data_IF_974359261684
#
_entry.id   IF_974359261684
#
_cell.length_a   1.000
_cell.length_b   1.000
_cell.length_c   1.000
_cell.angle_alpha   90.00
_cell.angle_beta   90.00
_cell.angle_gamma   90.00
#
_symmetry.space_group_name_H-M   'P 1'
#
loop_
_entity.id
_entity.type
_entity.pdbx_description
1 polymer ?
#
# COMPACT_ATOMS: atom_id res chain seq x y z
N UNK A 1 6.81 35.46 -21.08
CA UNK A 1 5.92 36.32 -20.31
C UNK A 1 6.88 37.16 -19.72
N UNK A 2 6.60 39.30 -19.21
CA UNK A 2 7.34 39.63 -18.29
C UNK A 2 7.62 39.13 -17.29
N UNK A 3 6.77 38.47 -16.91
CA UNK A 3 6.55 38.07 -15.52
C UNK A 3 7.59 36.76 -14.83
N UNK A 4 7.86 35.83 -16.18
CA UNK A 4 8.63 35.02 -16.09
C UNK A 4 10.07 35.50 -16.15
N UNK A 5 10.71 36.82 -16.59
CA UNK A 5 11.54 37.87 -17.30
C UNK A 5 12.12 37.98 -15.49
N UNK A 6 11.35 38.77 -14.82
CA UNK A 6 11.11 39.36 -13.35
C UNK A 6 11.21 38.26 -12.76
N UNK A 7 10.86 36.80 -12.77
CA UNK A 7 11.69 36.03 -11.94
C UNK A 7 12.85 35.27 -12.73
N UNK A 8 13.79 36.21 -12.78
CA UNK A 8 15.19 35.30 -13.75
C UNK A 8 14.57 34.03 -14.63
N UNK A 9 14.05 33.88 -15.46
CA UNK A 9 13.43 32.49 -16.48
C UNK A 9 13.09 33.79 -17.62
N UNK A 10 14.47 33.95 -18.68
CA UNK A 10 13.81 34.61 -19.20
C UNK A 10 13.53 34.16 -20.82
N UNK A 11 13.99 32.87 -20.90
CA UNK A 11 13.69 31.63 -22.07
C UNK A 11 12.26 31.20 -21.42
N UNK A 12 11.69 31.29 -22.77
CA UNK A 12 10.49 30.00 -22.46
C UNK A 12 11.36 28.77 -21.44
N UNK A 13 9.67 28.08 -20.59
CA UNK A 13 10.25 26.81 -20.56
C UNK A 13 10.09 25.40 -21.65
N UNK A 14 10.87 24.41 -21.69
CA UNK A 14 10.61 23.50 -22.70
C UNK A 14 9.57 22.57 -22.11
N UNK A 15 8.37 23.11 -22.63
CA UNK A 15 6.85 22.60 -22.40
C UNK A 15 7.29 21.37 -23.34
N UNK A 16 6.49 20.05 -22.66
CA UNK A 16 6.36 18.96 -23.49
C UNK A 16 4.97 18.09 -23.72
N UNK A 17 4.64 18.63 -22.30
CA UNK A 17 3.08 17.98 -22.22
C UNK A 17 2.50 18.57 -21.60
N UNK A 18 0.64 18.20 -21.97
CA UNK A 18 -0.28 19.79 -21.60
C UNK A 18 -1.04 18.30 -21.22
N UNK A 19 -1.98 18.39 -20.04
CA UNK A 19 -2.92 17.63 -19.97
C UNK A 19 -4.14 18.18 -19.93
N UNK A 20 -5.20 18.08 -20.51
CA UNK A 20 -6.38 18.92 -20.78
C UNK A 20 -7.63 18.17 -19.78
N UNK A 21 -7.48 18.67 -18.79
CA UNK A 21 -8.25 18.33 -17.97
C UNK A 21 -7.92 17.81 -16.26
N UNK A 22 -8.89 17.35 -15.57
CA UNK A 22 -8.10 16.86 -14.14
C UNK A 22 -9.34 15.65 -13.83
N UNK A 23 -9.55 14.39 -13.98
CA UNK A 23 -10.59 13.57 -13.31
C UNK A 23 -11.71 13.92 -14.11
N UNK A 24 -11.84 14.11 -15.25
CA UNK A 24 -12.85 14.26 -16.10
C UNK A 24 -13.41 13.21 -16.85
N UNK A 25 -14.38 13.14 -17.34
CA UNK A 25 -14.72 11.79 -18.11
C UNK A 25 -16.60 11.84 -18.83
N UNK A 26 -17.02 11.07 -19.77
CA UNK A 26 -18.13 10.72 -19.92
C UNK A 26 -18.04 11.81 -21.69
N UNK A 27 -19.26 11.22 -22.14
CA UNK A 27 -19.05 11.74 -23.66
C UNK A 27 -18.72 13.55 -23.63
N UNK A 28 -19.38 14.34 -22.76
CA UNK A 28 -19.31 15.73 -23.19
C UNK A 28 -17.42 16.60 -22.77
N UNK A 29 -17.01 15.83 -22.08
CA UNK A 29 -15.58 15.82 -21.64
C UNK A 29 -14.80 15.28 -23.21
N UNK A 30 -14.98 13.98 -23.72
CA UNK A 30 -14.28 13.12 -24.70
C UNK A 30 -14.95 14.12 -26.20
N UNK A 31 -15.82 14.60 -26.28
CA UNK A 31 -16.12 15.59 -27.37
C UNK A 31 -15.28 16.95 -27.10
N UNK A 32 -14.94 17.56 -25.72
CA UNK A 32 -14.17 18.51 -25.52
C UNK A 32 -12.52 18.75 -25.99
N UNK A 33 -12.28 17.39 -25.74
CA UNK A 33 -10.57 16.53 -26.03
C UNK A 33 -10.50 16.70 -26.53
N UNK A 34 -11.35 16.06 -28.04
CA UNK A 34 -10.99 16.13 -29.31
C UNK A 34 -10.64 17.08 -30.02
N UNK A 35 -11.43 18.54 -29.41
CA UNK A 35 -11.33 19.79 -30.26
C UNK A 35 -10.35 20.28 -29.96
N UNK A 36 -10.20 20.63 -28.63
CA UNK A 36 -8.77 21.14 -27.84
C UNK A 36 -7.80 20.10 -28.52
N UNK A 37 -7.45 18.93 -28.56
CA UNK A 37 -6.24 17.83 -29.12
C UNK A 37 -6.24 19.05 -30.63
N UNK A 38 -7.52 18.86 -31.38
CA UNK A 38 -6.59 19.40 -32.62
C UNK A 38 -6.20 20.78 -32.63
N UNK A 39 -7.13 21.90 -32.15
CA UNK A 39 -6.48 23.26 -32.15
C UNK A 39 -4.89 23.12 -31.71
N UNK A 40 -4.67 22.71 -30.69
CA UNK A 40 -3.37 22.61 -29.93
C UNK A 40 -2.88 21.57 -30.71
N UNK A 41 -2.54 20.80 -31.64
CA UNK A 41 -2.07 19.90 -32.27
C UNK A 41 -1.66 20.67 -33.63
N UNK A 42 -2.35 21.65 -34.19
CA UNK A 42 -2.42 22.58 -35.35
C UNK A 42 -1.65 23.38 -34.96
N UNK A 43 -1.53 23.65 -33.89
CA UNK A 43 -0.77 24.84 -33.69
C UNK A 43 0.86 24.96 -32.62
N UNK A 44 1.03 23.79 -31.98
CA UNK A 44 1.77 22.96 -31.37
C UNK A 44 2.19 21.43 -31.44
N UNK A 45 2.28 21.00 -32.85
CA UNK A 45 2.61 19.67 -33.04
C UNK A 45 3.17 19.19 -31.87
N UNK A 46 4.80 19.43 -31.79
CA UNK A 46 5.34 18.37 -30.89
C UNK A 46 4.85 18.56 -29.07
N UNK A 47 4.05 19.08 -28.89
CA UNK A 47 3.30 18.97 -27.38
C UNK A 47 2.73 17.40 -27.60
N UNK A 48 2.95 17.09 -26.50
CA UNK A 48 2.24 15.35 -26.04
C UNK A 48 1.34 15.79 -25.15
N UNK A 49 -0.41 15.60 -25.72
CA UNK A 49 -1.46 15.51 -24.75
C UNK A 49 -1.99 14.56 -24.47
N UNK A 50 -2.46 14.86 -23.17
CA UNK A 50 -2.61 13.80 -22.28
C UNK A 50 -3.96 14.03 -21.78
N UNK A 51 -4.83 12.58 -22.11
CA UNK A 51 -6.53 12.86 -21.19
C UNK A 51 -6.20 12.72 -20.66
N UNK A 52 -7.40 12.78 -19.60
CA UNK A 52 -7.87 12.39 -18.28
C UNK A 52 -8.47 11.03 -17.86
N UNK A 53 -8.75 10.73 -19.13
CA UNK A 53 -9.75 9.12 -19.28
C UNK A 53 -8.30 7.98 -18.73
N UNK A 54 -9.09 6.94 -17.93
CA UNK A 54 -8.21 5.63 -17.47
C UNK A 54 -7.89 4.65 -18.39
N UNK A 55 -7.64 3.79 -18.36
CA UNK A 55 -7.40 2.29 -19.30
C UNK A 55 -8.95 2.14 -20.15
N UNK A 56 -8.14 1.64 -21.60
CA UNK A 56 -9.57 2.09 -22.61
C UNK A 56 -10.10 3.20 -23.08
N UNK A 57 -9.33 4.37 -22.09
CA UNK A 57 -10.08 6.05 -22.45
C UNK A 57 -9.00 6.21 -23.87
N UNK A 58 -8.53 5.24 -24.31
CA UNK A 58 -7.72 5.49 -25.64
C UNK A 58 -8.70 5.49 -26.99
N UNK A 59 -9.47 4.49 -26.67
CA UNK A 59 -10.83 4.24 -27.66
C UNK A 59 -11.93 5.18 -27.85
N UNK A 60 -11.92 5.70 -26.69
CA UNK A 60 -12.96 6.80 -26.72
C UNK A 60 -12.65 8.05 -27.51
N UNK A 61 -11.34 8.44 -27.82
CA UNK A 61 -10.94 9.91 -28.67
C UNK A 61 -10.92 9.34 -30.02
N UNK A 62 -10.99 10.60 -30.74
CA UNK A 62 -10.29 10.22 -32.54
C UNK A 62 -9.08 10.41 -32.54
N UNK A 63 -8.36 10.72 -31.33
CA UNK A 63 -6.52 10.43 -31.26
C UNK A 63 -6.81 11.33 -29.68
N UNK A 64 -5.04 10.44 -29.33
CA UNK A 64 -4.70 10.96 -28.37
C UNK A 64 -3.57 10.33 -28.14
N UNK A 65 -2.25 11.17 -27.24
CA UNK A 65 -1.37 10.93 -26.99
C UNK A 65 -0.72 10.04 -25.99
N UNK A 66 -1.37 10.61 -24.76
CA UNK A 66 -1.41 9.72 -23.50
C UNK A 66 -2.52 9.83 -22.65
N UNK A 67 -2.72 8.80 -21.78
CA UNK A 67 -4.07 8.21 -20.98
C UNK A 67 -3.37 8.56 -19.77
N UNK A 68 -4.41 8.95 -18.70
CA UNK A 68 -4.21 9.26 -17.10
C UNK A 68 -5.24 8.47 -16.59
N UNK A 69 -4.66 7.39 -16.02
CA UNK A 69 -5.25 6.64 -15.09
C UNK A 69 -5.21 6.63 -13.68
N UNK A 70 -6.07 6.63 -12.81
CA UNK A 70 -5.71 7.35 -10.92
C UNK A 70 -6.20 6.10 -10.38
N UNK A 71 -5.24 5.93 -9.39
CA UNK A 71 -5.69 4.70 -8.31
C UNK A 71 -5.09 5.13 -7.08
N UNK A 72 -7.02 5.21 -6.34
CA UNK A 72 -6.58 5.24 -4.45
C UNK A 72 -7.16 4.03 -4.01
N UNK A 73 -6.42 3.09 -4.01
CA UNK A 73 -7.23 1.80 -3.87
C UNK A 73 -5.92 1.10 -2.61
N UNK A 74 -6.44 -0.56 -2.31
CA UNK A 74 -6.13 -1.08 -1.06
C UNK A 74 -4.99 -1.49 -1.91
N UNK A 75 -4.27 -2.62 -0.77
CA UNK A 75 -2.76 -3.08 -1.26
C UNK A 75 -3.06 -4.17 -1.65
N UNK A 76 -4.34 -4.64 -1.74
CA UNK A 76 -4.20 -6.35 -2.24
C UNK A 76 -4.16 -6.02 -3.81
N UNK A 77 -5.16 -4.81 -3.96
CA UNK A 77 -5.41 -4.40 -5.72
C UNK A 77 -3.99 -4.31 -5.87
N UNK A 78 -3.22 -3.10 -5.08
CA UNK A 78 -1.74 -3.00 -5.91
C UNK A 78 -0.64 -4.38 -6.18
N UNK A 79 -0.92 -5.38 -5.35
CA UNK A 79 -0.09 -6.91 -5.26
C UNK A 79 -0.82 -7.72 -6.54
N UNK A 80 -2.14 -7.56 -6.41
CA UNK A 80 -3.21 -7.91 -7.95
C UNK A 80 -1.95 -7.36 -8.99
N UNK A 81 -2.36 -6.03 -9.18
CA UNK A 81 -1.60 -5.10 -10.42
C UNK A 81 -0.36 -5.62 -11.13
N UNK A 82 0.51 -5.94 -10.40
CA UNK A 82 2.06 -6.71 -10.99
C UNK A 82 1.85 -6.66 -12.37
N UNK A 83 0.99 -7.22 -13.43
CA UNK A 83 0.87 -7.57 -14.28
C UNK A 83 -0.48 -6.88 -15.24
N UNK A 84 -0.90 -5.68 -14.58
CA UNK A 84 -1.93 -4.57 -15.58
C UNK A 84 -1.86 -4.18 -16.58
N UNK A 85 -0.84 -4.01 -17.09
CA UNK A 85 -0.03 -3.75 -17.92
C UNK A 85 0.57 -4.72 -19.22
N UNK A 86 0.66 -5.89 -18.39
CA UNK A 86 1.45 -6.67 -19.28
C UNK A 86 0.66 -7.03 -20.75
N UNK A 87 -0.72 -6.98 -20.73
CA UNK A 87 -2.08 -7.71 -21.43
C UNK A 87 -2.00 -6.09 -22.30
N UNK A 88 -2.05 -5.19 -21.98
CA UNK A 88 -2.41 -3.49 -22.44
C UNK A 88 -2.06 -3.35 -23.95
N UNK A 89 -3.24 -3.47 -24.44
CA UNK A 89 -2.77 -2.93 -26.18
C UNK A 89 -1.50 -2.12 -26.22
N UNK A 90 -0.71 -2.26 -27.46
CA UNK A 90 0.86 -1.27 -28.44
C UNK A 90 -0.21 -0.34 -28.95
N UNK A 91 0.18 0.49 -28.95
CA UNK A 91 -1.13 1.61 -30.16
C UNK A 91 0.01 2.43 -29.93
N UNK A 92 -0.49 4.02 -30.57
CA UNK A 92 0.00 4.86 -30.55
C UNK A 92 -0.13 5.97 -29.93
N UNK A 93 -0.39 5.17 -28.42
CA UNK A 93 -0.56 6.10 -27.33
C UNK A 93 0.28 5.90 -25.99
N UNK A 94 0.40 6.35 -24.77
CA UNK A 94 1.82 6.48 -23.88
C UNK A 94 0.36 6.13 -22.63
N UNK A 95 1.05 5.96 -21.59
CA UNK A 95 0.08 5.89 -19.96
C UNK A 95 1.48 6.79 -19.37
N UNK A 96 0.61 7.94 -19.07
CA UNK A 96 1.24 8.55 -17.35
C UNK A 96 -0.23 8.09 -16.61
N UNK A 97 0.45 7.42 -15.35
CA UNK A 97 -0.02 6.94 -14.21
C UNK A 97 0.24 8.53 -13.19
N UNK A 98 -0.56 9.58 -13.26
CA UNK A 98 -0.78 10.65 -13.25
C UNK A 98 -0.83 10.87 -11.13
N UNK A 99 -1.77 10.08 -10.71
CA UNK A 99 -2.33 10.02 -9.31
C UNK A 99 -2.03 8.29 -8.85
N UNK A 100 -1.45 8.32 -8.22
CA UNK A 100 -1.74 6.89 -7.18
C UNK A 100 -1.02 6.80 -5.88
N UNK A 101 -1.83 5.90 -4.99
CA UNK A 101 -1.46 5.58 -3.74
C UNK A 101 -2.32 4.27 -3.16
N UNK A 102 -1.44 3.52 -2.68
CA UNK A 102 -2.47 2.66 -1.71
C UNK A 102 -2.93 3.34 -0.40
N UNK A 103 -4.31 3.91 -0.50
CA UNK A 103 -4.54 4.52 0.80
C UNK A 103 -5.86 3.97 1.58
N UNK A 104 -6.39 2.59 1.52
CA UNK A 104 -7.71 2.26 1.97
C UNK A 104 -6.54 1.05 3.07
N UNK A 105 -7.08 1.19 4.37
CA UNK A 105 -6.47 -0.12 4.79
C UNK A 105 -4.68 -0.15 5.85
N UNK A 106 -4.25 1.46 5.58
CA UNK A 106 -3.27 1.59 5.80
C UNK A 106 -2.70 2.73 6.38
N UNK A 107 -3.64 3.27 7.51
CA UNK A 107 -3.76 4.53 8.15
C UNK A 107 -3.41 5.73 7.06
N UNK A 108 -2.40 6.22 7.74
CA UNK A 108 -1.57 7.06 7.57
C UNK A 108 -0.85 7.29 6.25
N UNK A 109 -0.64 5.61 5.60
CA UNK A 109 0.31 4.96 4.99
C UNK A 109 1.54 3.89 6.05
N UNK A 110 1.69 2.61 5.80
CA UNK A 110 2.55 1.74 6.29
C UNK A 110 3.25 1.24 5.61
N UNK A 111 4.43 -0.24 6.04
CA UNK A 111 5.04 -0.70 5.40
C UNK A 111 4.18 -1.99 4.10
N UNK A 112 2.96 -2.21 4.67
CA UNK A 112 2.46 -2.94 4.15
C UNK A 112 2.17 -2.27 2.66
N UNK A 113 1.40 -1.16 2.62
CA UNK A 113 1.23 -0.13 1.53
C UNK A 113 2.20 0.31 0.60
N UNK A 114 3.41 0.88 1.14
CA UNK A 114 4.62 0.66 0.69
C UNK A 114 5.67 -0.73 -0.46
N UNK A 115 5.43 -2.15 0.07
CA UNK A 115 5.52 -3.01 -0.44
C UNK A 115 4.33 -3.72 -1.45
N UNK A 116 3.01 -3.28 -1.36
CA UNK A 116 2.23 -3.28 -2.84
C UNK A 116 2.65 -2.20 -3.79
N UNK A 117 2.92 -0.80 -3.45
CA UNK A 117 2.96 0.10 -4.38
C UNK A 117 4.37 -0.53 -5.06
N UNK A 118 5.36 -1.26 -4.07
CA UNK A 118 6.95 -1.78 -5.21
C UNK A 118 6.72 -2.68 -5.76
N UNK A 119 5.60 -3.65 -5.82
CA UNK A 119 5.21 -4.53 -6.33
C UNK A 119 4.48 -4.09 -7.99
N UNK A 120 3.38 -2.99 -7.89
CA UNK A 120 2.78 -2.83 -8.54
C UNK A 120 4.30 -1.70 -9.38
N UNK A 121 4.88 -1.17 -8.99
CA UNK A 121 6.23 -0.30 -9.72
C UNK A 121 6.39 -1.11 -11.10
N UNK A 122 7.05 -2.87 -10.17
CA UNK A 122 7.75 -3.57 -10.92
C UNK A 122 7.00 -3.91 -12.17
N UNK A 123 5.72 -3.81 -12.13
CA UNK A 123 4.77 -3.78 -13.49
C UNK A 123 5.09 -2.67 -14.37
N UNK A 124 5.11 -1.69 -14.24
CA UNK A 124 5.16 -0.46 -14.55
C UNK A 124 6.70 -0.32 -15.42
N UNK A 125 7.59 -0.64 -14.44
CA UNK A 125 9.01 -0.69 -15.02
C UNK A 125 9.33 -1.95 -16.77
N UNK A 126 8.86 -2.52 -16.27
CA UNK A 126 8.60 -4.20 -17.00
C UNK A 126 8.10 -3.50 -18.10
N UNK A 127 6.75 -2.37 -18.29
CA UNK A 127 6.01 -1.99 -19.66
C UNK A 127 6.27 -0.76 -19.61
N UNK A 128 7.87 0.11 -19.61
CA UNK A 128 8.33 0.93 -19.78
C UNK A 128 8.31 1.72 -21.41
N UNK A 129 7.71 0.75 -21.86
CA UNK A 129 7.57 0.79 -23.56
C UNK A 129 6.25 1.27 -23.54
N UNK A 130 5.22 1.23 -22.62
CA UNK A 130 3.85 1.82 -22.51
C UNK A 130 3.75 2.70 -21.49
N UNK A 131 3.97 2.37 -20.05
CA UNK A 131 3.90 3.51 -19.46
C UNK A 131 5.23 4.80 -19.56
N UNK A 132 5.08 5.50 -19.53
CA UNK A 132 6.23 7.22 -19.94
C UNK A 132 6.37 7.53 -18.44
N UNK A 133 5.61 7.50 -17.32
CA UNK A 133 5.56 8.67 -16.03
C UNK A 133 4.75 7.97 -14.93
N UNK A 134 4.78 8.42 -13.90
CA UNK A 134 4.41 8.02 -12.87
C UNK A 134 4.49 8.90 -11.99
N UNK A 135 3.50 9.16 -10.68
CA UNK A 135 3.42 10.48 -9.77
C UNK A 135 2.84 10.05 -8.74
N UNK A 136 3.16 9.49 -7.18
CA UNK A 136 2.71 9.57 -6.32
C UNK A 136 1.61 10.68 -6.09
N UNK A 137 0.89 10.71 -5.46
CA UNK A 137 -0.21 11.36 -5.16
C UNK A 137 -0.82 11.27 -3.54
N UNK A 138 -1.27 12.21 -2.56
CA UNK A 138 -1.25 13.69 -2.53
C UNK A 138 0.64 13.12 -2.09
N UNK A 139 1.15 14.88 -2.51
CA UNK A 139 2.75 14.64 -2.24
C UNK A 139 3.30 14.85 -0.80
N UNK A 140 2.46 15.92 -0.12
CA UNK A 140 2.90 16.68 0.66
C UNK A 140 1.57 16.60 1.86
N UNK A 141 1.86 16.45 3.10
CA UNK A 141 1.01 16.79 4.19
C UNK A 141 1.61 17.79 5.14
N UNK A 142 0.72 18.37 5.99
CA UNK A 142 1.32 18.98 7.11
C UNK A 142 0.53 18.13 7.97
N UNK A 143 1.83 18.19 9.08
CA UNK A 143 1.27 17.24 10.50
C UNK A 143 0.09 17.54 11.02
N UNK A 144 -0.06 18.97 11.07
CA UNK A 144 -0.85 19.56 11.96
C UNK A 144 -2.02 19.97 11.55
N UNK A 145 -2.32 19.82 10.50
CA UNK A 145 -3.48 20.19 9.51
C UNK A 145 -3.88 19.08 8.07
N UNK A 146 -4.12 17.99 8.96
CA UNK A 146 -4.20 16.87 7.77
C UNK A 146 -5.56 16.64 7.06
N UNK A 147 -5.52 16.68 5.62
CA UNK A 147 -6.95 16.63 4.90
C UNK A 147 -6.99 14.95 4.37
N UNK A 148 -6.23 14.64 3.73
CA UNK A 148 -5.69 13.25 3.17
C UNK A 148 -5.01 12.20 4.19
N UNK A 149 -5.45 11.13 4.24
CA UNK A 149 -5.01 10.32 5.01
C UNK A 149 -3.15 9.74 4.79
N UNK A 150 -3.66 9.51 3.83
CA UNK A 150 -1.88 9.29 2.86
C UNK A 150 -1.54 10.06 2.12
N UNK A 151 0.05 9.99 2.44
CA UNK A 151 0.59 11.07 1.67
C UNK A 151 1.97 10.77 2.10
N UNK A 152 2.70 11.13 1.07
CA UNK A 152 4.09 10.76 0.78
C UNK A 152 5.28 11.31 1.52
N UNK A 153 4.96 12.52 1.80
CA UNK A 153 6.17 13.30 2.44
C UNK A 153 5.60 14.55 3.49
N UNK A 154 5.59 13.95 5.00
CA UNK A 154 5.00 14.71 6.26
C UNK A 154 6.29 15.52 6.83
N UNK A 155 5.53 16.90 6.89
CA UNK A 155 6.28 18.08 7.44
C UNK A 155 5.65 18.61 8.33
N UNK A 156 6.13 19.74 9.43
CA UNK A 156 6.09 20.95 10.02
C UNK A 156 6.77 21.70 9.83
N UNK A 157 6.63 22.65 10.74
CA UNK A 157 7.10 24.50 10.66
C UNK A 157 9.23 24.15 10.51
N UNK A 158 9.53 22.84 11.06
CA UNK A 158 11.13 22.25 11.09
C UNK A 158 11.25 20.99 11.07
N UNK A 159 10.31 20.22 10.37
CA UNK A 159 11.00 18.77 10.30
C UNK A 159 10.19 18.61 9.03
N UNK A 160 10.79 17.53 7.96
CA UNK A 160 10.30 16.73 7.08
C UNK A 160 10.43 15.33 7.27
N UNK A 161 9.39 14.53 6.73
CA UNK A 161 9.62 12.77 7.00
C UNK A 161 9.37 12.45 5.77
N UNK A 162 10.06 11.35 5.09
CA UNK A 162 9.42 10.47 3.86
C UNK A 162 9.27 9.43 4.88
N UNK A 163 8.18 8.81 4.32
CA UNK A 163 7.09 7.65 4.65
C UNK A 163 8.00 6.58 3.59
N UNK A 164 7.29 5.33 4.33
CA UNK A 164 7.67 4.36 3.86
C UNK A 164 7.66 4.21 2.01
N UNK A 165 6.35 4.64 1.96
CA UNK A 165 6.03 4.76 -0.16
C UNK A 165 7.34 5.76 -0.37
N UNK A 166 7.89 6.94 0.30
CA UNK A 166 8.68 7.90 -0.28
C UNK A 166 10.09 7.10 -0.56
N UNK A 167 10.56 5.67 0.68
CA UNK A 167 11.73 5.42 0.35
C UNK A 167 11.28 4.17 -1.01
N UNK A 168 10.23 3.82 -0.88
CA UNK A 168 10.33 2.94 -2.73
C UNK A 168 10.18 3.93 -3.89
N UNK A 169 10.10 5.09 -3.65
CA UNK A 169 10.05 6.18 -5.12
C UNK A 169 11.07 6.63 -5.01
N UNK A 170 11.77 6.64 -3.87
CA UNK A 170 13.05 7.15 -4.02
C UNK A 170 14.24 5.74 -4.45
N UNK A 171 14.27 4.67 -4.36
CA UNK A 171 14.53 3.08 -4.41
C UNK A 171 14.66 2.85 -6.07
N UNK A 172 13.14 3.44 -6.79
CA UNK A 172 13.49 3.45 -8.40
C UNK A 172 13.56 4.89 -8.95
N UNK A 173 13.63 5.56 -8.61
CA UNK A 173 14.26 6.60 -8.93
C UNK A 173 15.82 6.60 -8.99
N UNK A 174 16.35 5.95 -7.99
CA UNK A 174 17.80 6.56 -8.00
C UNK A 174 18.54 4.59 -8.63
N UNK A 175 17.53 3.79 -8.66
CA UNK A 175 18.13 3.18 -9.64
C UNK A 175 17.32 2.07 -10.58
N UNK A 176 17.29 3.38 -11.40
CA UNK A 176 16.60 3.35 -13.28
C UNK A 176 17.15 2.34 -13.94
N UNK A 177 16.93 1.32 -14.55
CA UNK A 177 17.83 0.75 -15.68
C UNK A 177 17.46 1.11 -16.93
N UNK A 178 18.81 0.75 -17.66
CA UNK A 178 19.04 1.23 -18.93
C UNK A 178 17.57 -0.33 -19.69
N UNK A 179 17.90 -1.09 -19.31
CA UNK A 179 16.91 -1.79 -19.92
C UNK A 179 16.34 -3.24 -18.86
N UNK A 180 15.33 -3.49 -19.01
CA UNK A 180 14.42 -4.86 -18.38
C UNK A 180 15.05 -6.13 -18.94
N UNK A 181 15.88 -7.04 -17.91
CA UNK A 181 16.28 -8.65 -18.01
C UNK A 181 14.93 -9.29 -18.27
N UNK A 182 14.45 -10.14 -18.54
CA UNK A 182 14.01 -11.55 -18.59
C UNK A 182 14.30 -12.18 -17.38
N UNK A 183 13.59 -11.85 -16.40
CA UNK A 183 13.57 -12.57 -15.03
C UNK A 183 12.64 -13.92 -15.23
N UNK A 184 13.20 -14.93 -14.54
CA UNK A 184 11.62 -16.16 -14.16
C UNK A 184 12.25 -16.40 -12.78
N UNK A 185 11.65 -16.40 -11.52
CA UNK A 185 12.12 -16.62 -10.14
C UNK A 185 11.49 -18.51 -10.25
N UNK A 186 12.01 -19.68 -10.19
CA UNK A 186 11.90 -20.68 -10.05
C UNK A 186 11.93 -20.86 -8.17
N UNK A 187 11.13 -20.51 -7.59
CA UNK A 187 10.40 -20.62 -6.49
C UNK A 187 10.69 -22.02 -6.24
N UNK A 188 11.62 -22.49 -5.44
CA UNK A 188 11.48 -23.30 -4.31
C UNK A 188 10.13 -22.55 -3.92
N UNK A 189 8.88 -23.37 -3.65
CA UNK A 189 7.86 -23.20 -2.50
C UNK A 189 8.75 -23.53 -1.71
N UNK A 190 9.41 -22.42 -1.00
CA UNK A 190 9.68 -22.20 1.11
C UNK A 190 8.58 -21.92 1.07
N UNK A 191 7.65 -22.49 1.77
CA UNK A 191 6.73 -21.71 2.48
C UNK A 191 7.91 -21.15 3.96
N UNK A 192 7.64 -19.67 3.46
CA UNK A 192 7.49 -18.78 4.32
C UNK A 192 6.63 -18.63 5.30
N UNK A 193 6.50 -20.21 5.66
CA UNK A 193 5.10 -20.43 6.82
C UNK A 193 5.80 -19.55 8.17
N UNK A 194 5.37 -18.65 8.45
CA UNK A 194 5.50 -18.21 9.77
C UNK A 194 5.75 -19.38 11.13
N UNK A 195 6.83 -20.14 11.29
CA UNK A 195 6.60 -20.82 12.31
C UNK A 195 7.03 -20.92 13.78
N UNK A 196 5.88 -20.77 15.16
CA UNK A 196 6.38 -20.06 16.00
C UNK A 196 5.00 -20.36 17.67
N UNK A 197 5.41 -19.91 18.70
CA UNK A 197 4.21 -20.30 19.22
C UNK A 197 3.27 -19.37 19.28
N UNK A 198 2.31 -19.04 20.19
CA UNK A 198 1.41 -18.11 20.12
C UNK A 198 1.09 -17.95 21.59
N UNK A 199 0.84 -16.39 21.20
CA UNK A 199 0.51 -15.47 22.74
C UNK A 199 -1.23 -15.20 22.62
N UNK A 200 -1.73 -14.65 24.17
CA UNK A 200 -2.74 -13.41 23.94
C UNK A 200 -2.18 -12.73 24.62
N UNK A 201 -2.86 -11.67 24.20
CA UNK A 201 -2.46 -10.56 25.21
C UNK A 201 -3.48 -9.43 24.58
N UNK A 202 -3.20 -7.92 25.61
CA UNK A 202 -4.19 -6.53 25.78
C UNK A 202 -3.00 -5.12 25.27
N UNK A 203 -3.33 -4.43 24.29
CA UNK A 203 -2.53 -3.13 24.86
C UNK A 203 -3.77 -2.27 25.52
N UNK A 204 -3.11 -1.69 26.54
CA UNK A 204 -3.82 -0.49 27.78
C UNK A 204 -5.10 -1.74 28.02
N UNK A 205 -5.43 -2.29 28.31
CA UNK A 205 -6.83 -3.40 28.13
C UNK A 205 -6.43 -4.67 29.20
N UNK A 206 -7.37 -4.71 30.28
CA UNK A 206 -7.69 -5.90 31.07
C UNK A 206 -8.32 -6.80 30.11
N UNK A 207 -8.05 -7.88 29.48
CA UNK A 207 -9.17 -9.10 29.00
C UNK A 207 -9.01 -10.19 29.84
N UNK A 208 -9.75 -11.34 28.80
CA UNK A 208 -10.15 -12.62 29.43
C UNK A 208 -10.23 -13.21 28.35
N UNK A 209 -9.23 -14.56 28.10
CA UNK A 209 -9.48 -15.76 27.27
C UNK A 209 -9.86 -16.80 27.82
N UNK A 210 -10.97 -17.65 26.95
CA UNK A 210 -11.04 -19.48 26.73
C UNK A 210 -10.64 -20.17 25.45
N UNK A 211 -11.14 -21.09 25.61
CA UNK A 211 -11.08 -22.18 24.55
C UNK A 211 -10.53 -22.04 23.50
N UNK A 212 -9.42 -21.94 23.46
CA UNK A 212 -7.80 -21.54 22.89
C UNK A 212 -7.53 -23.46 21.92
N UNK A 213 -8.06 -22.81 20.35
CA UNK A 213 -8.14 -23.91 19.81
C UNK A 213 -7.09 -23.65 18.18
N UNK A 214 -6.24 -24.64 18.40
CA UNK A 214 -5.59 -24.44 16.81
C UNK A 214 -5.82 -25.66 16.01
N UNK A 215 -6.31 -25.47 14.69
CA UNK A 215 -6.40 -26.25 13.87
C UNK A 215 -5.31 -26.07 12.89
N UNK A 216 -4.50 -27.01 12.47
CA UNK A 216 -3.63 -27.29 11.59
C UNK A 216 -3.63 -27.82 9.99
N UNK A 217 -2.94 -27.34 8.69
CA UNK A 217 -3.27 -27.58 8.01
C UNK A 217 -3.74 -29.11 7.42
N UNK A 218 -3.27 -30.30 8.05
CA UNK A 218 -3.51 -31.47 7.86
C UNK A 218 -4.87 -31.84 8.23
N UNK A 219 -5.80 -30.79 9.55
CA UNK A 219 -6.77 -31.08 10.35
C UNK A 219 -6.69 -31.39 11.60
N UNK A 220 -5.74 -32.12 12.07
CA UNK A 220 -5.59 -32.07 13.48
C UNK A 220 -5.41 -30.70 14.14
N UNK A 221 -6.29 -30.62 15.97
CA UNK A 221 -6.09 -29.65 16.69
C UNK A 221 -5.50 -30.04 17.46
N UNK A 222 -5.63 -28.79 18.24
CA UNK A 222 -4.36 -28.39 19.53
C UNK A 222 -5.30 -27.89 20.36
N UNK A 223 -5.43 -28.00 21.73
CA UNK A 223 -6.68 -27.24 22.77
C UNK A 223 -5.82 -26.48 23.61
N UNK A 224 -5.50 -25.80 24.24
CA UNK A 224 -4.99 -24.91 25.36
C UNK A 224 -5.45 -24.94 26.21
N UNK A 225 -5.12 -25.95 27.50
CA UNK A 225 -5.32 -25.73 28.88
C UNK A 225 -5.16 -24.51 29.22
N UNK A 226 -6.53 -23.56 29.39
CA UNK A 226 -5.94 -22.45 29.87
C UNK A 226 -5.55 -21.74 31.52
N UNK A 227 -5.47 -23.37 31.76
CA UNK A 227 -5.17 -22.93 33.54
C UNK A 227 -3.41 -23.68 33.91
N UNK A 228 -2.70 -24.00 32.52
CA UNK A 228 -1.49 -24.13 32.12
C UNK A 228 -0.96 -24.25 31.74
N UNK A 229 0.31 -24.18 31.06
CA UNK A 229 1.52 -24.22 30.11
C UNK A 229 1.48 -22.54 29.34
N UNK A 230 1.00 -21.49 30.53
CA UNK A 230 1.36 -20.44 30.01
C UNK A 230 2.78 -19.48 30.43
N UNK A 231 3.52 -18.91 29.94
CA UNK A 231 4.20 -18.18 30.14
C UNK A 231 4.23 -16.67 30.19
N UNK A 232 4.20 -15.84 31.18
CA UNK A 232 3.81 -14.60 31.10
C UNK A 232 4.84 -13.78 30.97
N UNK A 233 4.81 -12.83 29.69
CA UNK A 233 5.69 -11.91 29.59
C UNK A 233 5.88 -10.70 30.37
N UNK A 234 4.49 -10.16 30.14
CA UNK A 234 4.47 -8.93 30.52
C UNK A 234 3.13 -8.34 31.06
N UNK A 235 2.54 -7.81 32.32
CA UNK A 235 1.38 -7.65 33.05
C UNK A 235 0.99 -8.92 33.91
N UNK A 236 0.42 -8.80 34.95
CA UNK A 236 -0.35 -10.11 35.71
C UNK A 236 -1.36 -10.78 35.13
N UNK A 237 -1.32 -12.46 35.54
CA UNK A 237 -2.07 -12.93 34.61
C UNK A 237 -2.42 -14.23 35.28
N UNK A 238 -3.65 -14.62 35.51
CA UNK A 238 -4.25 -15.49 37.02
C UNK A 238 -5.54 -16.58 35.49
N UNK A 239 -5.19 -17.61 35.92
CA UNK A 239 -5.76 -18.14 35.54
C UNK A 239 -7.00 -19.23 36.31
N UNK A 240 -9.05 -18.97 36.04
CA UNK A 240 -9.62 -19.06 36.71
C UNK A 240 -10.77 -20.10 36.27
N UNK A 241 -11.61 -20.93 36.52
CA UNK A 241 -12.37 -21.41 36.01
C UNK A 241 -12.11 -21.97 34.60
N UNK A 242 -11.32 -22.42 33.64
CA UNK A 242 -10.60 -22.49 32.53
C UNK A 242 -10.97 -21.09 31.72
N UNK A 243 -10.31 -19.91 32.73
CA UNK A 243 -10.48 -18.55 31.89
C UNK A 243 -9.07 -18.16 32.23
N UNK A 244 -8.30 -17.62 31.09
CA UNK A 244 -7.02 -17.13 31.64
C UNK A 244 -7.35 -15.37 31.25
N UNK A 245 -7.15 -15.02 32.26
CA UNK A 245 -7.20 -13.29 32.88
C UNK A 245 -5.39 -12.80 33.30
N UNK A 246 -5.36 -11.54 31.85
CA UNK A 246 -4.60 -10.43 32.03
C UNK A 246 -5.15 -9.05 32.54
N UNK A 247 -4.13 -8.57 33.32
CA UNK A 247 -4.40 -7.31 34.06
C UNK A 247 -2.92 -6.73 34.66
N UNK A 248 -3.43 -5.46 34.90
CA UNK A 248 -2.08 -4.98 35.56
C UNK A 248 -1.25 -3.57 35.21
N UNK A 249 -0.59 -3.03 35.80
CA UNK A 249 -0.35 -1.47 35.40
C UNK A 249 1.40 -2.05 33.68
N UNK A 250 0.55 -1.24 32.96
CA UNK A 250 1.73 -1.07 31.46
C UNK A 250 0.67 -1.50 30.42
N UNK A 251 1.67 -0.69 29.92
CA UNK A 251 0.73 -0.38 27.79
C UNK A 251 0.49 -1.95 27.32
N UNK A 252 1.78 -2.90 27.39
CA UNK A 252 1.22 -3.92 26.82
C UNK A 252 1.55 -5.31 27.62
N UNK A 253 0.83 -6.10 27.70
CA UNK A 253 0.41 -7.73 28.19
C UNK A 253 0.48 -8.38 27.22
N UNK A 254 1.36 -9.66 27.78
CA UNK A 254 1.22 -10.88 26.72
C UNK A 254 1.73 -12.33 27.71
N UNK A 255 1.08 -13.37 27.39
CA UNK A 255 1.22 -14.40 28.05
C UNK A 255 1.44 -15.60 27.06
N UNK A 256 2.32 -16.06 26.48
CA UNK A 256 3.59 -16.93 25.97
C UNK A 256 2.57 -18.33 26.30
N UNK A 257 1.84 -19.16 25.11
CA UNK A 257 1.58 -19.92 25.23
C UNK A 257 2.48 -21.56 25.11
N UNK A 258 3.32 -21.87 26.23
CA UNK A 258 4.61 -22.67 25.97
C UNK A 258 4.03 -23.94 25.59
N UNK A 259 4.36 -24.44 24.56
CA UNK A 259 4.07 -25.74 24.51
C UNK A 259 5.35 -25.79 23.43
N UNK A 260 5.45 -27.63 23.07
CA UNK A 260 6.61 -27.82 22.26
C UNK A 260 6.17 -27.91 20.92
N UNK A 261 5.36 -27.51 20.58
CA UNK A 261 5.06 -27.48 19.08
C UNK A 261 4.81 -25.85 18.94
N UNK A 262 5.85 -26.10 17.84
CA UNK A 262 5.78 -24.36 16.48
C UNK A 262 4.64 -24.54 16.02
N UNK A 263 3.80 -23.71 15.80
CA UNK A 263 2.51 -23.77 14.83
C UNK A 263 3.26 -22.98 13.35
N UNK A 264 2.76 -23.41 12.47
CA UNK A 264 2.86 -23.12 10.94
C UNK A 264 1.04 -22.54 10.44
N UNK A 265 1.42 -23.31 9.24
CA UNK A 265 -0.07 -22.71 8.61
C UNK A 265 -1.45 -23.21 9.51
N UNK A 266 -2.07 -22.67 10.11
CA UNK A 266 -2.99 -22.65 10.79
C UNK A 266 -3.93 -21.67 11.18
N UNK A 267 -5.56 -22.14 11.55
CA UNK A 267 -6.27 -21.35 11.81
C UNK A 267 -6.80 -21.38 13.52
N UNK A 268 -6.56 -20.37 13.96
CA UNK A 268 -7.19 -19.91 15.89
C UNK A 268 -7.99 -19.84 15.69
N UNK A 269 -8.78 -20.45 16.76
CA UNK A 269 -10.39 -19.74 17.44
C UNK A 269 -9.89 -20.35 18.97
N UNK A 270 -10.60 -18.77 19.22
CA UNK A 270 -10.53 -18.63 20.74
C UNK A 270 -12.19 -17.46 21.23
N UNK A 271 -12.37 -17.54 22.59
CA UNK A 271 -13.18 -16.25 22.93
C UNK A 271 -12.26 -15.55 24.10
N UNK A 272 -12.56 -14.32 23.66
CA UNK A 272 -11.89 -13.54 24.29
C UNK A 272 -13.00 -11.82 24.71
N UNK A 273 -12.66 -11.41 25.48
CA UNK A 273 -13.65 -10.74 26.28
C UNK A 273 -12.75 -9.71 27.29
N UNK A 274 -13.13 -8.46 26.53
CA UNK A 274 -12.64 -6.93 27.11
C UNK A 274 -13.26 -7.20 28.94
N UNK A 275 -12.58 -6.73 29.56
CA UNK A 275 -12.94 -6.01 30.87
C UNK A 275 -13.14 -4.72 31.22
N UNK A 276 -11.75 -4.01 30.86
CA UNK A 276 -11.50 -2.66 31.09
C UNK A 276 -10.85 -2.29 30.42
N UNK A 277 -10.81 -1.01 29.68
CA UNK A 277 -9.45 -0.31 29.21
C UNK A 277 -9.82 0.42 28.20
N UNK A 278 -8.91 1.24 27.17
CA UNK A 278 -9.03 1.41 25.91
C UNK A 278 -8.94 0.88 24.81
N UNK A 279 -8.36 -0.36 24.68
CA UNK A 279 -7.98 -0.76 23.30
C UNK A 279 -8.74 -2.07 23.04
N UNK A 280 -8.24 -3.43 22.71
CA UNK A 280 -8.74 -4.51 22.44
C UNK A 280 -7.91 -5.41 23.27
N UNK A 281 -8.08 -6.76 22.69
CA UNK A 281 -7.42 -8.02 22.58
C UNK A 281 -6.51 -7.98 21.72
N UNK A 282 -5.28 -8.69 21.63
CA UNK A 282 -4.36 -9.22 21.07
C UNK A 282 -4.12 -11.02 21.02
N UNK A 283 -3.85 -11.49 19.53
CA UNK A 283 -3.55 -12.60 19.54
C UNK A 283 -2.03 -12.27 18.69
N UNK A 284 -0.77 -12.90 19.37
CA UNK A 284 0.44 -13.49 18.28
C UNK A 284 0.68 -14.58 17.75
N UNK A 285 1.21 -14.36 16.67
CA UNK A 285 1.51 -15.77 16.49
C UNK A 285 2.95 -15.71 15.77
N UNK A 286 3.58 -17.06 15.59
CA UNK A 286 5.01 -17.09 14.78
C UNK A 286 6.01 -16.79 16.18
N UNK A 287 5.60 -16.72 16.95
CA UNK A 287 6.50 -16.19 18.27
C UNK A 287 7.95 -17.41 18.78
N UNK A 288 8.59 -16.74 18.79
CA UNK A 288 9.89 -17.68 19.29
C UNK A 288 10.47 -16.92 20.40
N UNK A 289 10.98 -17.81 21.38
CA UNK A 289 11.76 -17.97 22.64
C UNK A 289 12.82 -16.61 22.42
N UNK A 290 13.08 -15.42 23.07
CA UNK A 290 14.17 -15.02 22.74
C UNK A 290 15.37 -14.69 22.77
#
# INVERSE_FOLDING_TARGET
>A
SRKRVENGHPAPFPLKYVEIGNENWGPVYEKRYDKFYKAIKEKYPQLKLISTLGLGGQHRHERVDMIDPHWYVSPEFFFASDKLFDQQERGDYEIYIGEYAVNQNVGGGNLLGALAEAAFLTGVERNSDLVKMASYAPLFENVNDRVWPTNLIWFDSYRVMGRSSYQVQKMYAENRPSFNVATSFEQPVIPVGVKGQIAVGGWNTDNEYKDLKVTLADGRTVEADMSQGWTPQEGTWNAEGGTLKGSGPGVMRWNLWSVPEAFGDCSISLKARKIAGAEGFLIYFGMHDG
#
